data_IF_717727834417
#
_entry.id   IF_717727834417
#
_cell.length_a   1.000
_cell.length_b   1.000
_cell.length_c   1.000
_cell.angle_alpha   90.00
_cell.angle_beta   90.00
_cell.angle_gamma   90.00
#
_symmetry.space_group_name_H-M   'P 1'
#
loop_
_entity.id
_entity.type
_entity.pdbx_description
1 polymer ?
#
# COMPACT_ATOMS: atom_id res chain seq x y z
N UNK A 1 -4.83 63.49 9.46
CA UNK A 1 -6.34 63.54 8.61
C UNK A 1 -5.93 63.51 6.98
N UNK A 2 -6.78 62.52 6.28
CA UNK A 2 -6.67 61.35 4.81
C UNK A 2 -6.02 62.23 3.68
N UNK A 3 -5.38 62.08 3.23
CA UNK A 3 -5.78 61.58 1.63
C UNK A 3 -4.38 60.97 1.38
N UNK A 4 -5.01 59.55 0.32
CA UNK A 4 -5.24 59.67 -1.36
C UNK A 4 -5.52 58.02 -1.13
N UNK A 5 -6.26 57.63 -2.27
CA UNK A 5 -7.29 56.44 -2.63
C UNK A 5 -6.02 55.84 -3.71
N UNK A 6 -6.92 54.17 -4.26
CA UNK A 6 -6.51 53.48 -5.21
C UNK A 6 -5.56 52.73 -5.83
N UNK A 7 -5.98 51.20 -4.95
CA UNK A 7 -5.76 50.13 -6.15
C UNK A 7 -4.87 49.35 -7.22
N UNK A 8 -4.94 47.94 -6.95
CA UNK A 8 -4.30 46.88 -7.68
C UNK A 8 -2.62 46.81 -7.51
N UNK A 9 -1.87 45.84 -7.20
CA UNK A 9 -2.48 44.28 -7.71
C UNK A 9 -1.56 43.27 -6.84
N UNK A 10 -2.29 42.07 -6.86
CA UNK A 10 -2.04 40.34 -6.31
C UNK A 10 -1.01 40.50 -5.90
N UNK A 11 -0.59 40.11 -4.46
CA UNK A 11 0.66 39.52 -3.66
C UNK A 11 0.08 38.09 -3.33
N UNK A 12 0.26 36.77 -3.46
CA UNK A 12 -0.15 35.94 -2.20
C UNK A 12 0.15 34.88 -3.12
N UNK A 13 1.30 34.20 -3.56
CA UNK A 13 1.68 32.89 -3.59
C UNK A 13 1.73 32.43 -2.12
N UNK A 14 0.58 32.17 -1.94
CA UNK A 14 0.79 30.99 -0.92
C UNK A 14 -0.16 29.42 -1.23
N UNK A 15 0.84 28.57 -1.19
CA UNK A 15 0.50 27.01 -1.12
C UNK A 15 1.04 26.28 -2.19
N UNK A 16 2.85 26.76 -1.73
CA UNK A 16 4.13 25.43 -1.77
C UNK A 16 3.80 24.96 -0.38
N UNK A 17 2.84 23.85 -0.52
CA UNK A 17 3.15 23.10 0.88
C UNK A 17 4.25 22.43 0.54
N UNK A 18 5.05 22.29 1.93
CA UNK A 18 6.31 22.20 2.04
C UNK A 18 6.27 20.34 1.98
N UNK A 19 6.74 20.05 0.53
CA UNK A 19 7.44 18.79 0.71
C UNK A 19 8.02 18.66 1.28
N UNK A 20 7.71 17.33 2.55
CA UNK A 20 8.45 17.07 3.92
C UNK A 20 10.16 16.94 3.61
N UNK A 21 10.88 17.02 4.33
CA UNK A 21 11.89 17.03 4.30
C UNK A 21 12.37 15.28 4.52
N UNK A 22 12.46 14.65 3.71
CA UNK A 22 12.72 13.13 4.15
C UNK A 22 11.58 12.43 3.44
N UNK A 23 11.81 11.59 2.50
CA UNK A 23 10.32 10.73 1.55
C UNK A 23 9.89 10.21 2.56
N UNK A 24 8.38 10.81 2.91
CA UNK A 24 7.74 9.97 3.49
C UNK A 24 6.73 8.80 2.46
N UNK A 25 6.50 7.42 2.66
CA UNK A 25 5.81 6.73 1.87
C UNK A 25 4.08 7.27 2.06
N UNK A 26 3.67 7.99 1.38
CA UNK A 26 2.18 7.58 1.85
C UNK A 26 1.56 7.04 1.54
N UNK A 27 0.84 6.39 2.05
CA UNK A 27 -0.07 5.07 1.93
C UNK A 27 -1.78 5.43 1.58
N UNK A 28 -2.06 4.63 0.94
CA UNK A 28 -3.65 4.57 0.01
C UNK A 28 -4.27 3.88 1.28
N UNK A 29 -5.82 4.42 1.24
CA UNK A 29 -6.12 3.80 2.75
C UNK A 29 -7.53 4.68 2.16
N UNK A 30 -8.83 3.56 2.65
CA UNK A 30 -10.32 3.93 2.81
C UNK A 30 -11.28 2.34 3.11
N UNK A 31 -11.76 2.12 2.41
CA UNK A 31 -13.24 0.95 2.83
C UNK A 31 -11.87 0.12 3.58
N UNK A 32 -11.10 -0.51 2.83
CA UNK A 32 -9.94 -1.30 2.75
C UNK A 32 -8.82 -1.19 2.48
N UNK A 33 -8.01 -1.40 3.83
CA UNK A 33 -6.42 -1.15 3.28
C UNK A 33 -5.74 -2.39 3.74
N UNK A 34 -4.96 -2.84 2.78
CA UNK A 34 -3.92 -3.88 3.29
C UNK A 34 -2.88 -3.71 3.16
N UNK A 35 -1.97 -3.86 4.17
CA UNK A 35 -0.55 -3.56 4.10
C UNK A 35 0.85 -4.93 4.44
N UNK A 36 1.48 -4.98 3.10
CA UNK A 36 2.80 -6.03 3.48
C UNK A 36 3.76 -5.17 4.23
N UNK A 37 4.44 -5.54 5.08
CA UNK A 37 5.78 -5.25 5.42
C UNK A 37 6.92 -6.02 6.44
N UNK A 38 8.18 -5.83 5.68
CA UNK A 38 8.78 -6.94 6.18
C UNK A 38 9.98 -6.02 6.43
N UNK A 39 11.78 -6.90 6.85
CA UNK A 39 12.69 -6.61 7.45
C UNK A 39 14.03 -7.27 7.27
N UNK A 40 13.73 -7.50 5.22
CA UNK A 40 14.80 -8.05 4.88
C UNK A 40 14.89 -7.86 3.58
N UNK A 41 15.85 -7.74 2.69
CA UNK A 41 16.20 -7.68 1.79
C UNK A 41 15.90 -8.61 0.43
N UNK A 42 14.72 -9.60 0.93
CA UNK A 42 13.76 -10.22 -0.31
C UNK A 42 12.88 -9.34 -0.73
N UNK A 43 12.45 -9.91 -1.91
CA UNK A 43 11.60 -9.47 -2.84
C UNK A 43 10.14 -10.26 -2.35
N UNK A 44 9.00 -9.68 -1.61
CA UNK A 44 7.93 -10.15 -1.30
C UNK A 44 6.98 -9.31 -1.94
N UNK A 45 5.97 -10.29 -2.28
CA UNK A 45 4.83 -9.26 -3.24
C UNK A 45 3.68 -9.51 -2.38
N UNK A 46 2.58 -8.58 -2.44
CA UNK A 46 1.48 -8.36 -1.83
C UNK A 46 0.36 -8.70 -2.71
N UNK A 47 -0.55 -9.34 -2.76
CA UNK A 47 -1.56 -10.36 -3.49
C UNK A 47 -2.93 -10.12 -2.64
N UNK A 48 -3.89 -9.27 -2.98
CA UNK A 48 -5.12 -9.24 -2.76
C UNK A 48 -6.21 -9.62 -3.97
N UNK A 49 -7.21 -10.55 -3.42
CA UNK A 49 -7.79 -11.20 -4.19
C UNK A 49 -9.29 -10.24 -4.04
N UNK A 50 -10.07 -9.93 -4.77
CA UNK A 50 -11.37 -9.05 -4.52
C UNK A 50 -12.36 -10.45 -4.23
N UNK A 51 -13.72 -9.76 -4.26
CA UNK A 51 -14.46 -10.97 -3.89
C UNK A 51 -15.77 -11.13 -5.43
N UNK A 52 -14.79 -10.68 -6.66
CA UNK A 52 -15.22 -11.13 -8.17
C UNK A 52 -14.13 -12.38 -8.43
N UNK A 53 -13.53 -12.58 -7.73
CA UNK A 53 -11.93 -13.81 -7.96
C UNK A 53 -10.51 -12.92 -8.48
N UNK A 54 -10.88 -11.34 -8.59
CA UNK A 54 -9.32 -10.36 -9.47
C UNK A 54 -8.94 -10.32 -8.60
N UNK A 55 -7.43 -10.44 -8.72
CA UNK A 55 -6.00 -10.03 -8.08
C UNK A 55 -5.28 -9.05 -8.31
N UNK A 56 -4.77 -8.12 -7.58
CA UNK A 56 -4.17 -7.31 -7.46
C UNK A 56 -2.62 -7.53 -7.07
N UNK A 57 -1.96 -7.36 -8.16
CA UNK A 57 -0.33 -7.94 -8.05
C UNK A 57 0.68 -6.54 -8.97
N UNK A 58 1.75 -6.62 -8.53
CA UNK A 58 2.46 -5.82 -9.66
C UNK A 58 2.29 -5.89 -11.06
N UNK A 59 1.94 -6.74 -11.39
CA UNK A 59 1.70 -6.83 -13.15
C UNK A 59 0.51 -6.62 -13.40
N UNK A 60 -0.67 -6.26 -12.36
CA UNK A 60 -2.30 -5.92 -12.44
C UNK A 60 -2.35 -5.20 -11.15
N UNK A 61 -1.96 -3.68 -10.99
CA UNK A 61 -2.33 -2.70 -9.97
C UNK A 61 -3.47 -2.18 -9.57
N UNK A 62 -4.29 -2.34 -10.64
CA UNK A 62 -5.90 -1.52 -10.54
C UNK A 62 -6.61 -3.14 -10.63
N UNK A 63 -7.70 -3.25 -9.65
CA UNK A 63 -9.15 -4.02 -10.48
C UNK A 63 -10.04 -3.53 -10.78
N UNK A 64 -11.02 -3.92 -11.60
CA UNK A 64 -11.90 -3.56 -11.87
C UNK A 64 -13.18 -3.14 -11.36
N UNK A 65 -13.38 -3.86 -9.52
CA UNK A 65 -13.41 -3.23 -8.75
C UNK A 65 -13.29 -2.23 -8.06
N UNK A 66 -12.35 -1.25 -8.23
CA UNK A 66 -11.64 -0.16 -8.11
C UNK A 66 -10.82 0.02 -7.08
N UNK A 67 -9.84 -1.69 -6.98
CA UNK A 67 -8.78 -1.28 -5.87
C UNK A 67 -7.40 -1.03 -6.76
N UNK A 68 -6.98 -0.62 -5.88
CA UNK A 68 -5.25 -0.01 -6.25
C UNK A 68 -4.04 -0.83 -5.20
N UNK A 69 -3.29 -1.37 -6.10
CA UNK A 69 -2.19 -1.66 -5.59
C UNK A 69 -1.28 -0.40 -5.59
N UNK A 70 -0.65 0.91 -4.78
CA UNK A 70 -0.38 2.07 -5.01
C UNK A 70 1.42 1.84 -4.47
N UNK A 71 1.66 1.18 -3.78
CA UNK A 71 2.81 1.24 -3.24
C UNK A 71 3.50 -0.40 -3.30
N UNK A 72 4.88 -0.62 -4.01
CA UNK A 72 4.76 -1.92 -3.85
C UNK A 72 7.18 -1.17 -3.57
N UNK A 73 7.75 -2.24 -3.33
CA UNK A 73 9.41 -2.51 -3.17
C UNK A 73 9.99 -3.31 -3.23
N UNK A 74 11.06 -3.62 -3.99
CA UNK A 74 12.02 -4.70 -3.58
C UNK A 74 11.98 -5.14 -5.38
N UNK A 75 10.32 -4.78 -6.17
CA UNK A 75 10.53 -5.26 -7.69
C UNK A 75 11.96 -5.51 -8.49
N UNK A 76 12.25 -6.99 -8.95
CA UNK A 76 13.13 -7.14 -9.51
C UNK A 76 14.41 -6.92 -9.02
N UNK A 77 14.55 -6.75 -7.70
CA UNK A 77 15.58 -6.92 -6.33
C UNK A 77 16.43 -4.89 -6.80
N UNK A 78 15.19 -4.20 -6.77
CA UNK A 78 16.03 -2.91 -7.27
C UNK A 78 15.54 -2.05 -5.72
N UNK A 79 16.04 -0.97 -5.57
CA UNK A 79 16.34 -0.14 -4.14
C UNK A 79 15.48 -1.20 -2.82
N UNK A 80 16.64 -2.03 -2.61
CA UNK A 80 16.54 -2.88 -1.29
C UNK A 80 16.56 -1.35 0.33
N UNK A 81 15.49 -1.47 0.43
CA UNK A 81 15.33 -0.80 1.73
C UNK A 81 15.65 -1.20 2.80
N UNK A 82 15.64 -0.34 4.16
CA UNK A 82 15.61 -1.42 5.21
C UNK A 82 13.82 -1.35 5.97
N UNK A 83 12.80 -0.70 5.15
CA UNK A 83 11.61 -0.63 5.48
C UNK A 83 10.56 -1.02 4.45
N UNK A 84 10.71 -1.95 3.48
CA UNK A 84 10.18 -2.60 2.39
C UNK A 84 8.69 -2.60 2.96
N UNK A 85 7.63 -1.85 1.82
CA UNK A 85 6.62 -2.12 2.23
C UNK A 85 5.46 -2.51 0.84
N UNK A 86 4.31 -3.24 0.56
CA UNK A 86 3.50 -3.14 -0.12
C UNK A 86 2.17 -2.54 0.27
N UNK A 87 1.66 -1.94 -0.36
CA UNK A 87 -0.23 -1.49 -0.33
C UNK A 87 -1.09 -1.64 -1.03
N UNK A 88 -1.81 -2.40 -0.45
CA UNK A 88 -3.53 -2.46 -1.51
C UNK A 88 -4.54 -1.39 -1.04
N UNK A 89 -5.30 -0.99 -1.61
CA UNK A 89 -6.90 -0.47 -0.78
C UNK A 89 -7.65 -0.02 -1.71
N UNK A 90 -8.87 -0.33 -1.38
CA UNK A 90 -10.18 0.59 -2.14
C UNK A 90 -10.51 1.82 -1.47
N UNK A 91 -11.16 2.60 -1.75
CA UNK A 91 -11.01 4.31 -1.67
C UNK A 91 -12.51 4.21 -0.82
N UNK A 92 -12.82 4.58 -0.31
CA UNK A 92 -13.97 4.82 0.63
C UNK A 92 -15.59 5.10 -0.35
N UNK A 93 -16.29 4.30 0.19
CA UNK A 93 -17.03 3.55 -0.80
C UNK A 93 -17.23 3.12 -2.38
N UNK A 94 -16.06 1.94 -2.41
CA UNK A 94 -16.21 1.39 -3.62
C UNK A 94 -15.82 0.49 -3.34
N UNK A 95 -15.40 -0.40 -1.98
CA UNK A 95 -14.95 -2.00 -1.87
C UNK A 95 -16.64 -2.41 -2.21
N UNK A 96 -16.27 -3.49 -3.38
CA UNK A 96 -17.72 -4.38 -3.35
C UNK A 96 -17.67 -4.98 -1.85
N UNK A 97 -18.62 -5.49 -1.77
CA UNK A 97 -19.07 -6.32 -0.64
C UNK A 97 -18.93 -8.05 -0.95
N UNK A 98 -18.34 -8.51 0.08
CA UNK A 98 -17.94 -10.35 -0.25
C UNK A 98 -16.57 -10.41 0.77
N UNK A 99 -16.21 -11.44 0.39
CA UNK A 99 -14.93 -12.23 0.62
C UNK A 99 -13.61 -11.60 -0.02
N UNK A 100 -12.63 -11.63 0.75
CA UNK A 100 -11.21 -10.74 0.07
C UNK A 100 -10.37 -11.37 0.66
N UNK A 101 -9.62 -11.65 -0.07
CA UNK A 101 -8.59 -12.89 0.34
C UNK A 101 -6.79 -12.34 -0.17
N UNK A 102 -5.96 -12.67 0.84
CA UNK A 102 -4.38 -11.60 1.29
C UNK A 102 -3.62 -12.73 1.06
N UNK A 103 -2.82 -12.92 -0.05
CA UNK A 103 -1.74 -13.11 -0.26
C UNK A 103 -0.27 -13.02 -0.51
N UNK A 104 0.89 -13.10 0.16
CA UNK A 104 2.21 -13.02 0.29
C UNK A 104 3.25 -14.05 -0.85
N UNK A 105 3.84 -13.63 -1.82
CA UNK A 105 4.46 -14.61 -2.52
C UNK A 105 5.95 -14.06 -2.23
N UNK A 106 6.69 -14.74 -2.08
CA UNK A 106 7.96 -14.81 -1.94
C UNK A 106 8.59 -14.78 -3.76
N UNK A 107 9.14 -13.50 -4.27
CA UNK A 107 9.16 -13.32 -5.92
C UNK A 107 10.66 -13.75 -6.11
N UNK A 108 11.78 -13.32 -5.47
CA UNK A 108 13.10 -13.29 -5.54
C UNK A 108 13.61 -13.33 -4.15
N UNK A 109 14.82 -13.86 -4.75
CA UNK A 109 15.87 -14.39 -2.99
C UNK A 109 17.25 -13.14 -3.85
N UNK A 110 17.19 -11.66 -3.26
CA UNK A 110 17.73 -10.85 -3.79
C UNK A 110 19.60 -10.74 -3.33
N UNK A 111 19.54 -11.26 -2.11
CA UNK A 111 20.87 -11.15 -1.17
C UNK A 111 21.07 -12.45 -0.81
N UNK A 112 20.76 -13.79 -0.84
CA UNK A 112 20.61 -14.79 -0.38
C UNK A 112 19.78 -14.95 1.13
N UNK A 113 18.73 -14.84 1.37
CA UNK A 113 18.08 -14.59 2.29
C UNK A 113 17.47 -16.13 2.84
N UNK A 114 16.90 -16.93 1.97
CA UNK A 114 16.12 -17.44 1.69
C UNK A 114 14.78 -18.00 2.43
N UNK A 115 14.75 -16.86 3.48
CA UNK A 115 13.43 -16.96 4.01
C UNK A 115 13.35 -15.05 4.34
N UNK A 116 12.40 -14.85 4.76
CA UNK A 116 11.47 -13.73 4.94
C UNK A 116 10.08 -13.70 5.95
N UNK A 117 10.76 -12.86 7.14
CA UNK A 117 9.73 -12.90 8.12
C UNK A 117 9.07 -11.26 7.77
N UNK A 118 7.63 -11.47 7.92
CA UNK A 118 6.67 -10.51 7.53
C UNK A 118 5.27 -10.25 8.36
N UNK A 119 5.08 -9.44 7.98
CA UNK A 119 3.61 -8.68 8.82
C UNK A 119 2.45 -8.27 7.81
N UNK A 120 1.69 -8.90 7.65
CA UNK A 120 0.30 -8.20 7.13
C UNK A 120 -0.65 -7.49 7.91
N UNK A 121 -1.09 -6.44 7.68
CA UNK A 121 -1.80 -5.54 8.51
C UNK A 121 -3.05 -5.24 7.49
N UNK A 122 -4.29 -5.58 8.01
CA UNK A 122 -5.48 -5.15 7.47
C UNK A 122 -6.69 -4.20 8.29
N UNK A 123 -6.61 -3.52 7.62
CA UNK A 123 -7.78 -2.26 8.48
C UNK A 123 -9.37 -2.08 7.21
N UNK A 124 -10.27 -1.73 7.99
CA UNK A 124 -11.88 -1.68 7.39
C UNK A 124 -12.32 -0.21 8.09
N UNK A 125 -12.00 0.92 7.17
CA UNK A 125 -12.66 2.01 7.51
C UNK A 125 -11.94 2.72 8.34
N UNK A 126 -10.24 2.57 7.74
CA UNK A 126 -9.16 2.89 8.57
C UNK A 126 -8.92 2.79 9.85
N UNK A 127 -9.56 1.55 10.36
CA UNK A 127 -9.42 1.00 11.74
C UNK A 127 -8.91 -0.40 11.71
N UNK A 128 -7.30 -0.92 12.10
CA UNK A 128 -6.53 -2.17 12.15
C UNK A 128 -7.90 -3.15 12.92
N UNK A 129 -8.10 -4.46 12.18
CA UNK A 129 -8.80 -5.54 12.27
C UNK A 129 -8.03 -6.73 12.43
N UNK A 130 -6.86 -6.64 12.17
CA UNK A 130 -6.20 -7.57 12.05
C UNK A 130 -4.63 -7.64 11.83
N UNK A 131 -3.61 -8.19 12.13
CA UNK A 131 -2.37 -8.03 11.87
C UNK A 131 -1.67 -9.20 12.45
N UNK A 132 -1.23 -9.86 11.02
CA UNK A 132 -0.49 -11.23 11.13
C UNK A 132 1.32 -11.30 11.05
N UNK A 133 1.82 -12.26 11.36
CA UNK A 133 3.05 -12.11 11.61
C UNK A 133 3.57 -13.74 10.53
N UNK A 134 4.43 -13.75 9.75
CA UNK A 134 4.45 -15.40 9.38
C UNK A 134 6.42 -15.00 8.55
N UNK A 135 6.01 -16.15 8.35
CA UNK A 135 7.97 -16.35 7.79
C UNK A 135 7.41 -17.29 6.19
N UNK A 136 8.14 -16.68 5.09
CA UNK A 136 7.54 -17.52 4.23
C UNK A 136 9.25 -17.97 3.52
N UNK A 137 9.42 -18.88 2.84
CA UNK A 137 10.91 -19.28 2.14
C UNK A 137 9.89 -19.19 0.54
N UNK A 138 11.61 -19.07 -0.15
CA UNK A 138 11.87 -18.80 -1.69
C UNK A 138 10.93 -19.62 -2.34
N UNK A 139 10.50 -18.97 -3.58
CA UNK A 139 10.05 -19.41 -4.03
C UNK A 139 8.17 -20.18 -4.36
N UNK A 140 7.69 -19.22 -3.22
CA UNK A 140 6.39 -19.96 -2.85
C UNK A 140 5.10 -18.53 -2.69
N UNK A 141 4.09 -18.89 -2.56
CA UNK A 141 3.01 -18.21 -2.39
C UNK A 141 2.11 -18.77 -1.46
N UNK A 142 2.07 -17.78 -0.07
CA UNK A 142 0.77 -18.31 1.25
C UNK A 142 0.04 -17.56 1.04
N UNK A 143 -1.04 -18.61 1.25
CA UNK A 143 -2.87 -17.71 1.87
C UNK A 143 -2.58 -17.21 3.17
N UNK A 144 -2.28 -16.16 3.86
CA UNK A 144 -2.67 -15.50 4.85
C UNK A 144 -3.51 -15.95 5.47
N UNK A 145 -4.89 -14.83 4.86
CA UNK A 145 -6.00 -15.04 5.64
C UNK A 145 -7.03 -14.14 4.70
N UNK A 146 -8.29 -14.80 4.86
CA UNK A 146 -9.60 -13.83 4.36
C UNK A 146 -10.60 -13.29 5.08
N UNK A 147 -11.49 -12.14 5.12
CA UNK A 147 -12.29 -11.56 5.62
C UNK A 147 -13.55 -10.95 4.35
N UNK A 148 -14.21 -10.71 5.02
CA UNK A 148 -15.37 -10.49 4.31
C UNK A 148 -15.17 -8.95 4.21
N UNK A 149 -16.53 -7.96 3.81
CA UNK A 149 -16.60 -7.00 3.30
C UNK A 149 -18.21 -6.71 3.32
N UNK A 150 -18.82 -5.57 4.07
CA UNK A 150 -18.74 -4.30 5.35
C UNK A 150 -18.33 -6.06 6.41
#
# INVERSE_FOLDING_TARGET
>A
MFVFALAFIWLGQSDLLDEPPFGWTVLGSGDIQVTLSWDSTADLDLIVEDPFGERLWLGKRISGSGGELDVVAHDNCEDLGDTPVENTYWFPGSAPDGEYKVYVIYAADCEGTGTADYTVRIRKNNRTIEEISNSIVEDKEQFVTSFEWP
#
